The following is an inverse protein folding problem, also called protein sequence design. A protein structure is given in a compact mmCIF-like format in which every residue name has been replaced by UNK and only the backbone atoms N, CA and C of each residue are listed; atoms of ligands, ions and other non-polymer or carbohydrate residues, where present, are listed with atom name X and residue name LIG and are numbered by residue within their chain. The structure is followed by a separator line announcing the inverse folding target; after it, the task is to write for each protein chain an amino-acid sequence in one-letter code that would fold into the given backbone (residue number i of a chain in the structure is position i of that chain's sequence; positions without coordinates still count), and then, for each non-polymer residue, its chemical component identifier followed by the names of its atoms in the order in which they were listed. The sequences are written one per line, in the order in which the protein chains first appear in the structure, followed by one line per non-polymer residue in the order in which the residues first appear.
data_IF_924259653190
#
_entry.id   IF_924259653190
#
_cell.length_a   1.000
_cell.length_b   1.000
_cell.length_c   1.000
_cell.angle_alpha   90.00
_cell.angle_beta   90.00
_cell.angle_gamma   90.00
#
_symmetry.space_group_name_H-M   'P 1'
#
loop_
_entity.id
_entity.type
_entity.pdbx_description
1 polymer ?
#
# COMPACT_ATOMS: atom_id res chain seq x y z
N UNK A 1 26.06 -28.52 -17.58
CA UNK A 1 23.94 -28.16 -18.13
C UNK A 1 23.85 -28.10 -16.25
N UNK A 2 23.61 -27.41 -15.86
CA UNK A 2 22.43 -27.06 -14.68
C UNK A 2 21.36 -27.14 -14.53
N UNK A 3 20.27 -28.66 -14.76
CA UNK A 3 19.20 -28.22 -14.63
C UNK A 3 18.62 -27.37 -13.69
N UNK A 4 17.71 -26.03 -14.28
CA UNK A 4 16.98 -24.76 -13.81
C UNK A 4 15.46 -25.83 -13.79
N UNK A 5 15.89 -26.39 -12.21
CA UNK A 5 14.06 -27.05 -12.22
C UNK A 5 13.58 -25.65 -11.85
N UNK A 6 12.37 -25.31 -12.53
CA UNK A 6 11.52 -24.67 -12.25
C UNK A 6 10.97 -24.84 -11.18
N UNK A 7 11.05 -25.08 -10.10
CA UNK A 7 9.86 -25.20 -9.03
C UNK A 7 8.66 -24.13 -9.59
N UNK A 8 7.75 -24.73 -9.92
CA UNK A 8 6.47 -24.26 -9.87
C UNK A 8 5.88 -23.42 -8.30
N UNK A 9 5.61 -21.97 -8.53
CA UNK A 9 5.25 -21.25 -7.45
C UNK A 9 4.04 -22.04 -6.55
N UNK A 10 4.34 -22.15 -5.05
CA UNK A 10 3.66 -23.04 -4.45
C UNK A 10 2.31 -22.27 -3.91
N UNK A 11 1.30 -22.22 -4.47
CA UNK A 11 -0.28 -21.45 -3.78
C UNK A 11 -0.26 -21.60 -1.96
N UNK A 12 -0.05 -20.34 -1.76
CA UNK A 12 -0.66 -19.65 -0.53
C UNK A 12 -2.01 -19.84 -0.35
N UNK A 13 -2.21 -21.29 0.04
CA UNK A 13 -4.18 -21.42 0.55
C UNK A 13 -4.68 -20.31 1.42
N UNK A 14 -4.34 -19.73 2.73
CA UNK A 14 -4.27 -19.11 3.39
C UNK A 14 -4.65 -17.78 2.79
N UNK A 15 -3.83 -16.88 2.30
CA UNK A 15 -3.96 -15.97 1.55
C UNK A 15 -4.97 -15.88 0.60
N UNK A 16 -5.16 -17.35 -0.44
CA UNK A 16 -6.39 -17.50 -1.19
C UNK A 16 -7.55 -16.99 -0.75
N UNK A 17 -7.57 -17.90 0.38
CA UNK A 17 -8.86 -18.07 1.05
C UNK A 17 -9.51 -16.80 1.73
N UNK A 18 -8.47 -16.37 1.60
CA UNK A 18 -8.80 -14.66 2.59
C UNK A 18 -9.41 -13.65 1.69
N UNK A 19 -8.51 -13.24 0.24
CA UNK A 19 -8.93 -12.13 -0.43
C UNK A 19 -10.17 -13.04 -0.92
N UNK A 20 -10.53 -13.90 -1.39
CA UNK A 20 -11.71 -14.73 -2.32
C UNK A 20 -12.58 -14.47 -0.90
N UNK A 21 -13.05 -14.55 0.46
CA UNK A 21 -13.75 -13.81 1.52
C UNK A 21 -14.14 -12.79 1.77
N UNK A 22 -12.94 -11.95 1.71
CA UNK A 22 -13.12 -10.70 1.49
C UNK A 22 -13.65 -9.87 0.42
N UNK A 23 -13.57 -10.32 -0.96
CA UNK A 23 -14.02 -9.86 -2.45
C UNK A 23 -15.60 -10.91 -2.29
N UNK A 24 -16.19 -11.76 -1.92
CA UNK A 24 -17.26 -12.47 -1.43
C UNK A 24 -18.06 -11.69 -0.66
N UNK A 25 -17.49 -11.37 0.65
CA UNK A 25 -18.21 -10.57 1.58
C UNK A 25 -18.35 -8.68 0.73
N UNK A 26 -17.80 -8.07 0.21
CA UNK A 26 -17.96 -7.11 -0.95
C UNK A 26 -19.06 -7.11 -1.92
N UNK A 27 -19.44 -8.27 -2.36
CA UNK A 27 -20.36 -8.27 -3.41
C UNK A 27 -22.00 -8.34 -2.37
N UNK A 28 -21.98 -8.68 -0.98
CA UNK A 28 -22.76 -8.17 -0.07
C UNK A 28 -23.65 -6.72 -0.58
N UNK A 29 -22.75 -5.68 -1.20
CA UNK A 29 -22.95 -4.24 -0.77
C UNK A 29 -24.17 -4.44 -2.19
N UNK A 30 -24.60 -5.01 -3.08
CA UNK A 30 -25.17 -5.43 -3.88
C UNK A 30 -27.00 -6.28 -3.17
N UNK A 31 -26.95 -7.11 -2.12
CA UNK A 31 -27.69 -7.30 -1.40
C UNK A 31 -29.06 -6.05 -0.47
N UNK A 32 -30.46 -6.32 -1.44
CA UNK A 32 -31.17 -5.41 -0.43
C UNK A 32 -30.87 -4.78 0.71
N UNK A 33 -30.95 -3.82 1.22
CA UNK A 33 -30.78 -2.99 3.19
C UNK A 33 -29.21 -2.56 3.16
N UNK A 34 -28.22 -3.15 2.38
CA UNK A 34 -26.97 -2.93 2.51
C UNK A 34 -26.22 -1.85 1.92
N UNK A 35 -27.04 -1.31 0.97
CA UNK A 35 -26.79 0.22 0.22
C UNK A 35 -27.25 1.26 1.32
N UNK A 36 -26.45 2.05 2.11
CA UNK A 36 -26.80 3.45 1.81
C UNK A 36 -26.15 4.61 1.70
N UNK A 37 -26.25 5.79 1.35
CA UNK A 37 -25.16 6.80 0.55
C UNK A 37 -24.23 7.52 2.39
N UNK A 38 -24.86 6.90 3.74
CA UNK A 38 -24.21 7.12 4.90
C UNK A 38 -23.26 6.13 4.80
N UNK A 39 -23.18 4.47 4.40
CA UNK A 39 -22.13 3.84 4.14
C UNK A 39 -21.14 4.25 2.89
N UNK A 40 -21.56 4.30 2.17
CA UNK A 40 -20.70 5.11 0.98
C UNK A 40 -19.85 5.98 1.81
N UNK A 41 -20.21 6.92 2.03
CA UNK A 41 -19.70 7.92 2.79
C UNK A 41 -18.30 7.94 3.96
N UNK A 42 -18.87 6.68 4.89
CA UNK A 42 -18.07 6.09 5.37
C UNK A 42 -17.27 5.04 4.76
N UNK A 43 -17.00 4.72 3.42
CA UNK A 43 -16.32 3.76 3.07
C UNK A 43 -15.13 4.97 2.65
N UNK A 44 -15.67 5.78 1.90
CA UNK A 44 -14.77 6.83 1.43
C UNK A 44 -14.07 7.39 2.41
N UNK A 45 -14.35 7.95 3.23
CA UNK A 45 -13.78 8.09 4.60
C UNK A 45 -12.37 7.30 4.86
N UNK A 46 -13.31 5.91 5.17
CA UNK A 46 -12.01 5.21 5.47
C UNK A 46 -10.98 4.69 4.35
N UNK A 47 -11.55 4.73 3.32
CA UNK A 47 -10.92 5.00 2.14
C UNK A 47 -9.36 5.89 1.81
N UNK A 48 -10.28 6.93 2.62
CA UNK A 48 -8.55 8.16 2.55
C UNK A 48 -7.99 7.72 3.73
N UNK A 49 -8.61 7.76 4.81
CA UNK A 49 -8.11 7.58 5.97
C UNK A 49 -6.74 5.87 5.93
N UNK A 50 -7.33 4.99 5.44
CA UNK A 50 -6.03 3.82 5.20
C UNK A 50 -5.48 3.56 4.10
N UNK A 51 -5.93 4.09 2.81
CA UNK A 51 -4.64 4.40 1.36
C UNK A 51 -4.71 6.12 1.43
N UNK A 52 -4.58 6.88 1.58
CA UNK A 52 -3.99 8.12 1.61
C UNK A 52 -3.15 8.39 3.18
N UNK A 53 -3.66 8.40 4.27
CA UNK A 53 -2.51 8.43 5.36
C UNK A 53 -2.09 7.33 5.92
N UNK A 54 -3.11 6.11 5.65
CA UNK A 54 -2.06 4.88 6.13
C UNK A 54 -1.03 4.60 5.27
N UNK A 55 -1.81 3.71 3.64
CA UNK A 55 -0.58 3.40 3.14
C UNK A 55 0.42 3.75 2.50
N UNK A 56 0.00 5.10 1.66
CA UNK A 56 0.80 6.34 1.09
C UNK A 56 1.63 7.31 2.24
N UNK A 57 1.10 7.82 2.81
CA UNK A 57 1.92 8.73 4.10
C UNK A 57 2.56 7.66 4.93
N UNK A 58 2.09 7.37 5.75
CA UNK A 58 2.46 6.49 7.03
C UNK A 58 3.39 5.12 6.41
N UNK A 59 2.52 4.14 5.44
CA UNK A 59 3.82 3.07 5.24
C UNK A 59 4.81 3.53 4.49
N UNK A 60 4.15 3.97 3.42
CA UNK A 60 5.25 3.84 2.15
C UNK A 60 6.37 5.21 2.60
N UNK A 61 5.88 6.56 2.73
CA UNK A 61 7.15 7.38 2.65
C UNK A 61 7.26 7.65 3.65
N UNK A 62 6.79 7.90 4.44
CA UNK A 62 7.47 7.64 6.40
C UNK A 62 8.43 6.71 6.87
N UNK A 63 7.26 5.67 6.46
CA UNK A 63 8.43 4.34 7.33
C UNK A 63 9.27 3.62 6.42
N UNK A 64 8.68 3.26 5.56
CA UNK A 64 9.74 2.52 3.96
C UNK A 64 10.64 3.15 3.67
N UNK A 65 10.63 4.70 3.49
CA UNK A 65 11.07 5.98 2.89
C UNK A 65 12.32 6.20 3.64
N UNK A 66 11.99 6.75 4.94
CA UNK A 66 11.96 7.75 5.93
C UNK A 66 12.13 8.87 4.76
N UNK A 67 11.56 9.31 4.20
CA UNK A 67 11.59 10.83 3.40
C UNK A 67 11.41 11.91 3.95
N UNK A 68 10.60 11.55 5.92
CA UNK A 68 10.51 12.97 6.21
C UNK A 68 10.27 11.94 7.98
N UNK A 69 10.68 12.93 8.69
CA UNK A 69 10.27 12.53 10.00
C UNK A 69 9.56 13.36 10.97
N UNK A 70 7.92 12.25 11.63
CA UNK A 70 7.26 13.06 12.64
C UNK A 70 7.45 12.58 13.99
N UNK A 71 6.81 13.11 14.82
CA UNK A 71 6.71 13.05 16.21
C UNK A 71 6.26 11.78 16.41
N UNK A 72 6.52 10.45 17.64
CA UNK A 72 6.13 9.42 17.17
C UNK A 72 5.17 9.05 17.26
N UNK A 73 3.73 9.07 18.48
CA UNK A 73 2.62 9.65 18.29
C UNK A 73 1.89 9.65 16.83
N UNK A 74 2.44 10.54 15.90
CA UNK A 74 1.50 10.60 14.72
C UNK A 74 2.22 9.38 14.28
N UNK A 75 3.54 8.96 14.25
CA UNK A 75 3.94 7.87 13.04
C UNK A 75 3.27 6.86 13.65
N UNK A 76 2.59 6.04 14.78
CA UNK A 76 1.89 5.22 15.40
C UNK A 76 0.54 5.68 14.76
N UNK A 77 0.12 6.93 14.60
CA UNK A 77 -1.30 6.86 14.82
C UNK A 77 -1.42 6.33 12.52
N UNK A 78 -0.49 6.90 12.30
CA UNK A 78 -0.35 6.67 10.89
C UNK A 78 -0.31 5.19 10.55
N UNK A 79 0.71 4.50 11.26
CA UNK A 79 0.79 3.38 10.83
C UNK A 79 -0.20 2.73 11.34
N UNK A 80 -1.07 3.14 12.48
CA UNK A 80 -2.46 2.78 12.77
C UNK A 80 -3.18 2.07 11.12
N UNK A 81 -3.36 3.84 11.28
CA UNK A 81 -4.42 3.89 10.03
C UNK A 81 -3.96 3.02 8.57
N UNK A 82 -2.88 2.69 8.30
CA UNK A 82 -2.29 1.62 6.99
C UNK A 82 -2.78 0.33 7.35
N UNK A 83 -2.64 -0.25 8.81
CA UNK A 83 -2.61 -1.27 9.20
C UNK A 83 -4.25 -1.58 9.22
N UNK A 84 -5.26 -0.43 9.20
CA UNK A 84 -6.44 -0.93 8.71
C UNK A 84 -6.59 -0.90 7.68
N UNK A 85 -5.90 -1.02 6.27
CA UNK A 85 -5.68 -1.38 5.00
C UNK A 85 -5.97 -2.22 4.78
N UNK A 86 -5.71 -3.00 6.11
CA UNK A 86 -5.56 -5.09 5.56
C UNK A 86 -4.68 -5.73 4.46
N UNK A 87 -3.51 -4.86 4.31
CA UNK A 87 -2.54 -5.32 2.93
C UNK A 87 -1.26 -6.03 3.50
N UNK A 88 -1.53 -6.93 4.74
CA UNK A 88 -0.69 -7.61 5.76
C UNK A 88 -0.36 -6.26 7.20
N UNK A 89 0.74 -7.00 8.20
CA UNK A 89 1.50 -6.15 9.17
C UNK A 89 2.31 -5.05 8.34
N UNK A 90 2.10 -3.80 9.42
CA UNK A 90 3.57 -3.17 8.66
C UNK A 90 4.81 -3.28 8.28
N UNK A 91 5.62 -4.56 9.36
CA UNK A 91 6.88 -4.87 9.29
C UNK A 91 6.81 -5.78 7.85
N UNK A 92 5.72 -6.49 7.74
CA UNK A 92 6.27 -7.36 6.77
C UNK A 92 5.49 -6.58 5.22
N UNK A 93 5.08 -5.81 4.97
CA UNK A 93 4.43 -4.78 4.20
C UNK A 93 5.85 -3.44 3.64
N UNK A 94 6.74 -3.06 4.80
CA UNK A 94 7.77 -2.26 4.85
C UNK A 94 8.86 -3.19 4.52
N UNK A 95 9.19 -4.43 4.45
CA UNK A 95 9.78 -5.32 4.19
C UNK A 95 9.84 -5.49 2.61
N UNK A 96 8.66 -6.45 2.35
CA UNK A 96 8.22 -6.50 0.62
C UNK A 96 8.12 -5.45 0.01
N UNK A 97 7.91 -4.24 0.19
CA UNK A 97 8.31 -3.16 -0.65
C UNK A 97 9.89 -2.09 -0.55
N UNK A 98 10.82 -2.69 1.17
CA UNK A 98 12.27 -2.28 0.44
C UNK A 98 12.82 -3.38 -0.20
N UNK A 99 11.99 -4.36 -0.12
CA UNK A 99 12.98 -5.86 -1.12
C UNK A 99 12.24 -5.52 -3.03
N UNK A 100 11.12 -4.73 -3.21
CA UNK A 100 11.02 -4.47 -4.14
C UNK A 100 11.50 -3.43 -4.74
N UNK A 101 12.15 -2.38 -3.91
CA UNK A 101 12.71 -1.20 -4.81
C UNK A 101 14.35 -1.81 -4.81
N UNK A 102 14.69 -2.47 -4.09
CA UNK A 102 16.08 -3.45 -4.31
C UNK A 102 16.31 -4.46 -5.68
N UNK A 103 15.00 -5.25 -6.10
CA UNK A 103 15.02 -5.92 -7.03
C UNK A 103 14.07 -5.30 -8.29
N UNK A 104 13.77 -4.35 -8.32
CA UNK A 104 12.34 -4.05 -8.72
C UNK A 104 12.56 -4.45 -10.06
N UNK A 105 11.56 -5.59 -10.71
CA UNK A 105 11.61 -5.94 -11.97
C UNK A 105 12.65 -7.29 -12.39
N UNK A 106 13.12 -8.08 -11.25
CA UNK A 106 13.83 -9.14 -11.45
C UNK A 106 13.30 -10.40 -10.37
N UNK A 107 13.93 -11.61 -10.87
CA UNK A 107 13.34 -13.13 -10.15
C UNK A 107 13.16 -13.10 -8.61
N UNK A 108 13.75 -11.94 -7.45
CA UNK A 108 13.74 -11.55 -6.31
C UNK A 108 12.26 -10.33 -5.98
N UNK A 109 12.46 -9.93 -7.12
CA UNK A 109 11.21 -8.65 -6.62
C UNK A 109 9.61 -9.55 -6.41
N UNK A 110 9.04 -9.77 -5.01
CA UNK A 110 7.81 -10.38 -4.88
C UNK A 110 6.69 -10.46 -6.21
N UNK A 111 6.67 -8.91 -6.30
CA UNK A 111 5.45 -8.44 -7.57
C UNK A 111 6.08 -8.02 -8.93
N UNK A 112 7.48 -8.88 -9.40
CA UNK A 112 7.85 -8.12 -10.51
C UNK A 112 6.54 -8.43 -11.72
N UNK A 113 6.82 -7.15 -12.46
CA UNK A 113 6.36 -6.77 -12.88
C UNK A 113 6.15 -7.81 -14.98
N UNK A 114 7.93 -8.20 -15.04
CA UNK A 114 8.05 -9.12 -16.24
C UNK A 114 7.41 -10.67 -16.09
N UNK A 115 7.12 -10.69 -15.21
CA UNK A 115 5.70 -11.85 -15.25
C UNK A 115 4.54 -11.89 -15.43
N UNK A 116 4.09 -10.06 -15.66
CA UNK A 116 2.86 -9.81 -16.80
C UNK A 116 1.99 -9.49 -15.64
N UNK A 117 1.17 -8.77 -16.08
CA UNK A 117 -0.12 -7.90 -15.38
C UNK A 117 -0.35 -8.65 -14.36
N UNK A 118 -1.00 -9.35 -14.55
CA UNK A 118 -2.03 -10.44 -13.41
C UNK A 118 -1.01 -10.68 -12.47
N UNK A 119 0.42 -11.13 -12.24
CA UNK A 119 1.34 -11.53 -11.51
C UNK A 119 1.68 -10.23 -10.87
N UNK A 120 1.71 -9.45 -11.45
CA UNK A 120 2.26 -8.13 -10.29
C UNK A 120 0.74 -7.02 -9.85
N UNK A 121 -0.37 -7.47 -9.78
CA UNK A 121 -1.67 -7.00 -9.67
C UNK A 121 -2.25 -7.86 -8.71
N UNK A 122 -2.11 -9.14 -8.69
CA UNK A 122 -2.72 -10.20 -7.68
C UNK A 122 -1.91 -11.32 -7.24
N UNK A 123 -1.55 -12.16 -8.59
CA UNK A 123 -0.82 -13.11 -8.48
C UNK A 123 0.08 -13.44 -6.98
N UNK A 124 0.91 -12.16 -6.76
CA UNK A 124 2.41 -12.63 -6.06
C UNK A 124 2.02 -13.05 -4.56
N UNK A 125 0.35 -12.50 -4.21
CA UNK A 125 -0.33 -12.80 -3.16
C UNK A 125 -0.64 -14.14 -3.20
N UNK A 126 -1.36 -14.95 -3.79
CA UNK A 126 -1.53 -15.86 -4.33
C UNK A 126 -0.67 -17.15 -4.36
N UNK A 127 0.81 -16.80 -4.42
CA UNK A 127 1.49 -17.88 -3.99
C UNK A 127 2.71 -17.62 -3.17
N UNK A 128 3.48 -18.32 -2.40
CA UNK A 128 4.20 -18.05 -1.88
C UNK A 128 5.18 -17.31 -1.88
N UNK A 129 5.85 -15.83 -1.86
CA UNK A 129 7.03 -15.32 -1.68
C UNK A 129 8.40 -15.97 -1.61
N UNK A 130 9.44 -15.70 -2.36
CA UNK A 130 10.74 -16.71 -2.37
C UNK A 130 11.55 -15.88 -1.32
N UNK A 131 11.45 -13.92 -1.50
CA UNK A 131 11.73 -12.96 -0.62
C UNK A 131 11.34 -12.96 1.01
N UNK A 132 10.06 -13.39 1.36
CA UNK A 132 9.24 -13.19 2.48
C UNK A 132 10.36 -13.58 3.52
N UNK A 133 11.47 -14.30 3.07
CA UNK A 133 12.43 -15.10 4.36
C UNK A 133 13.36 -13.89 4.73
N UNK A 134 13.28 -12.72 3.72
CA UNK A 134 14.90 -11.46 4.04
C UNK A 134 14.00 -10.62 4.48
N UNK A 135 12.44 -10.34 4.60
CA UNK A 135 12.01 -9.42 5.48
C UNK A 135 12.57 -9.19 6.78
N UNK A 136 13.07 -9.90 7.52
CA UNK A 136 13.79 -9.75 8.69
C UNK A 136 15.02 -8.78 8.49
N UNK A 137 15.51 -8.93 7.86
CA UNK A 137 16.58 -8.25 7.28
C UNK A 137 16.41 -7.26 6.83
N UNK A 138 15.65 -6.56 6.11
CA UNK A 138 14.71 -5.24 5.57
C UNK A 138 13.88 -4.34 6.67
N UNK A 139 13.73 -4.52 7.73
CA UNK A 139 13.13 -3.82 8.87
C UNK A 139 13.80 -3.76 10.29
N UNK A 140 14.99 -4.33 10.12
CA UNK A 140 15.69 -3.88 11.49
C UNK A 140 15.58 -3.01 12.02
N UNK A 141 14.93 -1.39 11.44
CA UNK A 141 15.28 -0.10 12.61
C UNK A 141 13.31 -0.18 12.65
N UNK A 142 12.60 -1.48 12.82
CA UNK A 142 11.38 -1.27 13.29
C UNK A 142 10.70 -2.24 13.74
N UNK A 143 11.58 -3.61 13.01
CA UNK A 143 11.66 -5.03 14.10
C UNK A 143 11.01 -5.15 15.52
N UNK A 144 11.47 -4.63 16.43
CA UNK A 144 11.90 -4.75 17.57
C UNK A 144 10.96 -3.51 18.48
N UNK A 145 10.03 -2.59 17.70
CA UNK A 145 9.52 -1.81 18.27
C UNK A 145 8.27 -2.35 18.90
N UNK A 146 7.85 -2.11 20.01
CA UNK A 146 6.65 -2.97 20.20
C UNK A 146 5.29 -2.55 19.71
N UNK A 147 5.16 -1.30 19.36
CA UNK A 147 3.78 -0.86 18.75
C UNK A 147 3.79 -1.66 17.27
N UNK A 148 5.06 -1.67 16.19
CA UNK A 148 5.12 -2.29 15.61
C UNK A 148 4.84 -3.91 15.33
N UNK A 149 4.81 -4.44 16.57
CA UNK A 149 4.90 -5.96 16.43
C UNK A 149 3.94 -6.03 17.20
N UNK A 150 2.82 -5.44 18.11
CA UNK A 150 1.61 -5.59 18.29
C UNK A 150 0.57 -5.58 17.23
N UNK A 151 0.71 -4.19 16.35
CA UNK A 151 0.26 -3.74 14.82
C UNK A 151 0.57 -5.24 13.52
N UNK A 152 1.89 -5.44 13.69
CA UNK A 152 2.10 -6.88 12.94
C UNK A 152 0.91 -8.30 13.14
N UNK A 153 1.14 -8.53 14.21
CA UNK A 153 0.82 -9.69 14.86
C UNK A 153 -1.25 -9.72 14.91
N UNK A 154 -1.36 -8.13 15.09
CA UNK A 154 -3.17 -8.41 15.43
C UNK A 154 -3.71 -7.52 14.44
N UNK A 155 -3.21 -6.65 13.45
CA UNK A 155 -3.95 -6.23 12.16
C UNK A 155 -5.15 -6.83 11.91
N UNK A 156 -5.57 -8.52 12.12
CA UNK A 156 -6.83 -8.61 11.70
C UNK A 156 -8.25 -8.01 12.49
N UNK A 157 -7.34 -8.65 14.34
CA UNK A 157 -8.33 -7.97 15.01
C UNK A 157 -8.50 -6.74 15.66
N UNK A 158 -7.51 -6.18 14.77
CA UNK A 158 -7.79 -4.51 14.57
C UNK A 158 -8.95 -4.08 13.59
N UNK A 159 -8.90 -4.95 12.67
CA UNK A 159 -9.98 -4.90 11.22
C UNK A 159 -10.97 -5.25 12.16
N UNK A 160 -11.69 -6.26 13.12
CA UNK A 160 -12.46 -7.07 13.57
C UNK A 160 -13.04 -6.20 14.79
N UNK A 161 -12.35 -5.36 15.36
CA UNK A 161 -12.71 -4.49 16.32
C UNK A 161 -13.22 -3.13 15.30
N UNK A 162 -12.86 -2.74 14.10
CA UNK A 162 -13.64 -1.86 13.44
C UNK A 162 -14.76 -2.00 12.86
N UNK A 163 -14.88 -3.36 12.51
CA UNK A 163 -16.12 -4.05 12.26
C UNK A 163 -16.86 -3.98 13.42
N UNK A 164 -16.83 -4.72 14.64
CA UNK A 164 -17.69 -4.16 15.59
C UNK A 164 -18.26 -3.33 16.03
N UNK A 165 -17.76 -2.07 15.82
CA UNK A 165 -17.89 -0.32 16.02
C UNK A 165 -18.86 0.00 14.90
N UNK A 166 -18.57 -0.37 13.55
CA UNK A 166 -18.84 0.07 12.52
C UNK A 166 -20.77 -0.64 12.64
N UNK A 167 -20.61 -1.70 13.24
CA UNK A 167 -22.07 -2.49 13.48
C UNK A 167 -22.97 -1.90 14.26
N UNK A 168 -21.95 -1.40 15.66
CA UNK A 168 -23.24 -0.18 16.34
C UNK A 168 -23.19 0.49 15.82
N UNK A 169 -22.65 1.34 15.04
CA UNK A 169 -23.08 2.54 14.27
C UNK A 169 -23.98 2.90 13.19
N UNK A 170 -23.92 1.92 12.38
CA UNK A 170 -24.84 1.90 11.37
C UNK A 170 -25.25 0.19 10.63
N UNK A 171 -25.07 -0.84 11.05
CA UNK A 171 -25.21 -2.18 10.99
C UNK A 171 -24.60 -2.65 9.87
N UNK A 172 -25.06 -3.63 9.40
CA UNK A 172 -24.55 -4.38 8.41
C UNK A 172 -23.88 -3.62 6.94
N UNK A 173 -25.03 -2.77 7.01
CA UNK A 173 -24.60 -1.67 5.80
C UNK A 173 -23.28 -1.15 5.92
N UNK A 174 -22.96 -0.59 7.15
CA UNK A 174 -21.63 0.22 7.53
C UNK A 174 -20.47 -0.79 7.66
N UNK A 175 -20.61 -2.26 7.78
CA UNK A 175 -19.66 -3.06 7.58
C UNK A 175 -19.43 -3.38 6.28
N UNK A 176 -20.51 -4.13 5.34
CA UNK A 176 -19.97 -4.12 4.26
C UNK A 176 -19.28 -2.96 3.47
N UNK A 177 -19.52 -1.83 3.48
CA UNK A 177 -19.33 -0.62 2.58
C UNK A 177 -17.75 -0.19 3.74
N UNK A 178 -17.90 -0.32 4.73
CA UNK A 178 -16.63 0.11 5.38
C UNK A 178 -15.77 -1.01 5.84
N UNK A 179 -15.61 -1.69 5.76
CA UNK A 179 -14.60 -2.75 5.83
C UNK A 179 -15.09 -3.56 4.77
N UNK A 180 -15.75 -4.58 3.58
CA UNK A 180 -15.43 -5.48 2.42
C UNK A 180 -15.06 -4.83 1.39
N UNK A 181 -16.55 -3.78 0.94
CA UNK A 181 -15.93 -3.10 0.10
C UNK A 181 -14.90 -1.81 0.01
N UNK A 182 -14.73 -1.51 1.20
CA UNK A 182 -13.61 -0.27 1.14
C UNK A 182 -12.21 -1.20 1.17
N UNK A 183 -12.20 -2.14 1.88
CA UNK A 183 -11.00 -3.18 1.26
C UNK A 183 -10.40 -3.54 0.14
N UNK A 184 -11.46 -4.70 -0.42
CA UNK A 184 -10.97 -4.38 -1.99
C UNK A 184 -10.82 -3.39 -3.07
N UNK A 185 -11.63 -2.38 -2.48
CA UNK A 185 -11.45 -1.11 -3.25
C UNK A 185 -9.70 -0.56 -3.22
N UNK A 186 -9.45 -0.45 -1.89
CA UNK A 186 -8.16 -0.12 -1.66
C UNK A 186 -6.96 -1.24 -2.02
N UNK A 187 -7.40 -2.23 -2.00
CA UNK A 187 -6.41 -3.33 -2.43
C UNK A 187 -6.47 -3.60 -4.16
N UNK A 188 -7.24 -2.99 -4.72
CA UNK A 188 -7.28 -3.27 -6.07
C UNK A 188 -6.30 -1.52 -6.33
N UNK A 189 -6.66 -0.26 -5.71
CA UNK A 189 -6.25 1.33 -6.11
C UNK A 189 -4.69 0.73 -6.00
N UNK A 190 -3.57 0.01 -4.83
CA UNK A 190 -2.39 -0.29 -4.60
C UNK A 190 -2.12 -1.20 -5.50
N UNK A 191 -2.71 -2.20 -6.00
CA UNK A 191 -2.20 -2.88 -6.37
C UNK A 191 -1.91 -3.12 -7.61
N UNK A 192 -2.95 -1.71 -8.33
CA UNK A 192 -2.55 -0.73 -9.63
C UNK A 192 -0.82 -0.26 -9.64
N UNK A 193 -0.79 -0.07 -8.72
CA UNK A 193 0.41 0.93 -8.57
C UNK A 193 1.97 -0.44 -8.73
N UNK A 194 1.57 -1.37 -8.19
CA UNK A 194 2.25 -2.62 -8.97
C UNK A 194 2.11 -3.12 -10.40
N UNK A 195 1.04 -2.47 -10.85
CA UNK A 195 0.87 -3.49 -12.43
C UNK A 195 0.36 -2.45 -13.21
N UNK A 196 -0.19 -1.51 -13.41
CA UNK A 196 -0.65 0.03 -14.36
C UNK A 196 0.94 0.53 -14.43
N UNK A 197 1.14 0.93 -13.23
CA UNK A 197 2.37 1.89 -13.34
C UNK A 197 3.69 1.06 -14.16
N UNK A 198 3.28 -0.34 -14.31
CA UNK A 198 4.95 -0.92 -14.52
C UNK A 198 4.44 -1.01 -16.15
N UNK A 199 3.56 -0.53 -16.94
CA UNK A 199 2.75 -1.27 -18.08
C UNK A 199 2.25 0.05 -18.58
N UNK A 200 1.27 0.94 -18.48
CA UNK A 200 0.99 1.98 -18.57
C UNK A 200 1.41 3.56 -18.18
N UNK A 201 1.86 4.33 -19.06
CA UNK A 201 2.52 5.69 -18.52
C UNK A 201 3.28 6.05 -19.60
N UNK A 202 4.06 7.37 -18.82
CA UNK A 202 5.10 7.89 -19.81
C UNK A 202 6.30 7.69 -18.62
N UNK A 203 7.57 7.57 -19.02
CA UNK A 203 8.77 7.66 -18.04
C UNK A 203 9.57 9.20 -18.49
N UNK A 204 9.62 9.45 -17.38
CA UNK A 204 10.97 11.27 -17.15
C UNK A 204 11.92 10.91 -16.50
N UNK A 205 12.62 9.72 -16.35
CA UNK A 205 13.40 9.19 -15.64
C UNK A 205 14.39 7.67 -16.03
N UNK A 206 15.28 8.03 -15.96
CA UNK A 206 16.36 6.41 -15.71
C UNK A 206 16.34 5.71 -14.87
N UNK A 207 15.22 4.82 -14.27
CA UNK A 207 15.22 3.86 -12.84
C UNK A 207 15.57 2.41 -12.85
N UNK A 208 16.14 2.40 -14.15
CA UNK A 208 16.61 0.70 -14.18
C UNK A 208 15.54 -0.08 -14.03
N UNK A 209 14.17 -0.10 -14.39
CA UNK A 209 12.85 -1.21 -14.36
C UNK A 209 11.89 -0.12 -14.92
N UNK A 210 11.14 -1.35 -15.27
CA UNK A 210 9.72 -0.57 -16.02
C UNK A 210 8.60 0.08 -15.46
N UNK A 211 8.94 0.44 -14.53
CA UNK A 211 8.14 2.07 -13.63
C UNK A 211 7.62 2.93 -14.65
N UNK A 212 6.50 3.44 -14.50
CA UNK A 212 5.68 4.82 -15.27
C UNK A 212 5.08 5.44 -14.91
N UNK A 213 4.59 6.95 -14.49
CA UNK A 213 4.17 7.66 -14.73
C UNK A 213 2.94 7.34 -14.85
N UNK A 214 1.73 7.27 -14.26
CA UNK A 214 0.71 7.21 -14.53
C UNK A 214 -0.69 7.76 -13.78
N UNK A 215 -1.60 8.81 -14.59
CA UNK A 215 -1.76 10.07 -13.95
C UNK A 215 -3.24 9.60 -13.29
N UNK A 216 -4.08 8.39 -14.05
CA UNK A 216 -5.36 7.95 -13.54
C UNK A 216 -4.56 7.02 -12.07
N UNK A 217 -4.12 6.09 -11.61
CA UNK A 217 -3.77 5.85 -10.41
C UNK A 217 -3.06 6.70 -9.73
N UNK A 218 -2.16 7.52 -10.16
CA UNK A 218 -2.06 8.70 -9.67
C UNK A 218 -3.43 9.83 -8.51
N UNK A 219 -4.71 9.77 -9.27
CA UNK A 219 -5.79 10.38 -8.82
C UNK A 219 -6.19 9.00 -7.53
N UNK A 220 -6.09 7.52 -8.09
CA UNK A 220 -6.94 7.04 -7.18
C UNK A 220 -5.88 6.02 -6.17
N UNK A 221 -4.77 6.61 -6.20
CA UNK A 221 -3.49 6.77 -4.62
C UNK A 221 -3.17 7.92 -4.55
N UNK A 222 -3.68 8.87 -4.61
CA UNK A 222 -3.43 9.88 -4.08
C UNK A 222 -1.66 10.33 -4.26
N UNK A 223 -1.33 10.32 -5.52
CA UNK A 223 0.12 10.53 -5.95
C UNK A 223 0.83 9.42 -6.42
N UNK A 224 0.75 8.31 -5.90
CA UNK A 224 1.35 7.24 -6.13
C UNK A 224 1.54 6.36 -7.34
N UNK A 225 0.92 6.90 -8.19
CA UNK A 225 0.88 7.11 -9.56
C UNK A 225 1.84 7.30 -10.58
N UNK A 226 2.94 8.81 -9.64
CA UNK A 226 4.19 9.25 -10.17
C UNK A 226 5.58 7.87 -10.12
N UNK A 227 5.05 6.88 -10.76
CA UNK A 227 5.85 5.31 -9.87
C UNK A 227 7.25 5.49 -10.91
N UNK A 228 7.33 6.26 -12.06
CA UNK A 228 8.60 6.32 -12.32
C UNK A 228 9.80 7.27 -11.69
N UNK A 229 8.84 8.15 -11.12
CA UNK A 229 9.68 9.64 -10.56
C UNK A 229 10.14 8.82 -9.33
N UNK A 230 9.17 8.00 -8.66
CA UNK A 230 9.71 7.97 -7.42
C UNK A 230 10.69 6.82 -7.31
N UNK A 231 10.69 5.82 -8.30
CA UNK A 231 11.56 4.98 -8.08
C UNK A 231 13.01 5.10 -8.96
N UNK A 232 13.46 6.33 -9.10
CA UNK A 232 14.12 7.24 -9.54
C UNK A 232 14.95 7.60 -8.39
N UNK A 233 13.89 8.27 -7.60
CA UNK A 233 14.36 9.44 -6.26
C UNK A 233 13.37 8.76 -5.13
N UNK A 234 13.53 7.51 -5.14
CA UNK A 234 12.96 6.67 -3.74
C UNK A 234 12.78 7.44 -2.14
N UNK A 235 13.77 8.01 -2.06
CA UNK A 235 14.17 8.59 -0.65
C UNK A 235 13.34 10.14 -0.94
N UNK A 236 13.11 10.37 -1.56
CA UNK A 236 12.03 11.65 -2.06
C UNK A 236 10.49 11.85 -1.49
N UNK A 237 9.94 12.75 -0.38
CA UNK A 237 8.65 12.31 -0.12
C UNK A 237 7.89 13.64 -1.26
N UNK A 238 7.82 13.80 -2.17
CA UNK A 238 7.26 14.43 -3.24
C UNK A 238 7.26 13.42 -4.52
N UNK A 239 6.68 12.84 -5.14
CA UNK A 239 6.82 11.83 -5.87
C UNK A 239 6.20 12.66 -7.50
N UNK A 240 5.20 13.58 -7.47
CA UNK A 240 4.72 14.42 -8.86
C UNK A 240 5.97 15.34 -8.91
N UNK A 241 6.74 15.39 -9.74
CA UNK A 241 8.02 16.32 -10.07
C UNK A 241 7.48 17.92 -10.64
N UNK A 242 6.56 17.46 -11.77
CA UNK A 242 5.95 18.28 -12.85
C UNK A 242 4.86 19.04 -12.01
N UNK A 243 4.58 20.16 -12.29
CA UNK A 243 3.52 20.88 -12.05
C UNK A 243 2.40 20.76 -11.71
N UNK A 244 2.21 19.51 -13.10
CA UNK A 244 0.68 19.70 -13.13
C UNK A 244 0.44 17.86 -12.43
N UNK A 245 1.59 17.37 -12.13
CA UNK A 245 1.70 16.03 -11.20
C UNK A 245 1.58 16.30 -10.27
N UNK A 246 0.03 16.04 -9.78
CA UNK A 246 -0.88 16.44 -8.31
C UNK A 246 -0.43 14.94 -7.65
N UNK A 247 -0.18 15.43 -6.70
CA UNK A 247 0.27 14.46 -5.64
C UNK A 247 -0.37 14.89 -4.14
N UNK A 248 -1.35 14.21 -3.76
CA UNK A 248 -1.93 14.77 -2.26
C UNK A 248 -1.16 14.45 -1.44
N UNK A 249 -0.44 13.49 -1.67
CA UNK A 249 0.40 12.77 -0.38
C UNK A 249 1.37 13.65 0.02
N UNK A 250 1.97 14.52 -1.01
CA UNK A 250 2.70 15.61 -0.67
C UNK A 250 1.91 16.33 -0.14
N UNK A 251 0.57 16.83 -0.69
CA UNK A 251 0.52 18.16 -0.70
C UNK A 251 -0.40 17.99 1.47
N UNK A 252 -0.22 17.19 1.54
CA UNK A 252 -0.24 16.44 2.91
C UNK A 252 0.65 16.74 4.10
N UNK A 253 1.96 16.19 3.44
CA UNK A 253 3.11 16.49 4.22
C UNK A 253 3.81 17.79 4.22
N UNK A 254 2.99 19.14 3.14
CA UNK A 254 3.14 20.20 3.06
C UNK A 254 2.52 21.06 4.22
N UNK A 255 0.94 20.27 4.63
CA UNK A 255 0.52 20.98 5.31
C UNK A 255 1.10 20.56 7.10
N UNK A 256 1.61 19.11 7.00
CA UNK A 256 2.23 18.82 8.22
C UNK A 256 3.44 19.83 8.41
N UNK A 257 3.88 20.12 7.90
CA UNK A 257 5.17 20.82 7.35
C UNK A 257 4.73 22.17 8.46
N UNK A 258 3.64 23.14 7.51
CA UNK A 258 3.29 23.87 8.19
C UNK A 258 2.87 23.97 10.15
N UNK A 259 2.37 22.92 10.32
CA UNK A 259 2.46 22.98 11.84
C UNK A 259 3.48 22.39 12.60
N UNK A 260 4.88 22.08 11.82
CA UNK A 260 5.87 21.08 12.58
C UNK A 260 6.09 20.21 12.81
N UNK A 261 5.06 19.37 11.90
CA UNK A 261 4.68 18.20 12.34
C UNK A 261 5.72 17.36 11.83
N UNK A 262 5.61 17.49 10.13
CA UNK A 262 6.85 17.24 8.98
C UNK A 262 8.05 17.76 9.36
N UNK A 263 8.77 16.78 9.82
CA UNK A 263 10.55 17.89 9.58
C UNK A 263 11.65 16.93 8.73
N UNK A 264 12.96 17.36 8.48
CA UNK A 264 13.60 16.50 7.81
C UNK A 264 13.15 16.01 6.42
N UNK A 265 12.34 16.54 5.67
CA UNK A 265 11.59 16.79 4.72
C UNK A 265 12.49 16.35 3.41
N UNK A 266 13.06 14.86 2.36
CA UNK A 266 13.54 15.06 1.34
C UNK A 266 13.19 15.09 0.12
N UNK A 267 13.76 15.55 -0.74
CA UNK A 267 13.33 16.13 -1.74
C UNK A 267 14.18 15.88 -3.24
N UNK A 268 14.30 15.25 -4.14
CA UNK A 268 15.15 14.93 -5.36
C UNK A 268 15.43 16.26 -5.80
N UNK A 269 16.76 15.97 -6.18
CA UNK A 269 17.61 17.66 -6.79
C UNK A 269 16.62 17.81 -8.37
N UNK A 270 16.49 19.31 -8.75
CA UNK A 270 16.31 19.30 -9.97
C UNK A 270 16.87 18.98 -11.14
N UNK A 271 18.51 18.65 -10.73
CA UNK A 271 19.61 18.63 -11.52
C UNK A 271 20.04 16.82 -11.52
N UNK A 272 19.32 16.25 -11.28
CA UNK A 272 19.75 14.57 -11.65
C UNK A 272 18.90 13.85 -13.09
#
# INVERSE_FOLDING_TARGET
MTIATSTKPQINWVNTLFFIALHIGALFAFVPGNFSWNAVGVALLLYWVTGGLGITLGFHRLVTHRSFQTPKWLEYFLVLCGTLACQGGPIEWVGTHRIHHLHSDTDRDPHDSNQGFWWSHIGWLIYHSPSHSDVPRFTKDIAEDSVYQFLQKYFILIQVALGLLLIYLGGWSFVVWGIFVRIVWVYHCTWLVNSATHKFGYRSHDSGDSSTNCWWVAVLVFGEGWHNNHHAFQYSARHGLEWWEIDLTWMTIQLLQVFGLATNVKLADKKQ
#
